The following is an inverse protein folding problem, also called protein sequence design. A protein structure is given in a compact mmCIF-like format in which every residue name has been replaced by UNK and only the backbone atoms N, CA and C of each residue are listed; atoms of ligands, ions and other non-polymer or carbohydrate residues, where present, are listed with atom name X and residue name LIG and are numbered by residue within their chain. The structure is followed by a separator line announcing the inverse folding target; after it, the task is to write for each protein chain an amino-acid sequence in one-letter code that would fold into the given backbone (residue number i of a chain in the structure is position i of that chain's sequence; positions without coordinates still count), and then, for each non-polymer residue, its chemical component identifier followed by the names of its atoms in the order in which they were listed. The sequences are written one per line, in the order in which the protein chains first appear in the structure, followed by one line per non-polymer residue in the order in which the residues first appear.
data_IF_779080159248
#
_entry.id   IF_779080159248
#
_cell.length_a   1.000
_cell.length_b   1.000
_cell.length_c   1.000
_cell.angle_alpha   90.00
_cell.angle_beta   90.00
_cell.angle_gamma   90.00
#
_symmetry.space_group_name_H-M   'P 1'
#
loop_
_entity.id
_entity.type
_entity.pdbx_description
1 polymer ?
#
# COMPACT_ATOMS: atom_id res chain seq x y z
N UNK A 1 -1.56 0.78 -21.76
CA UNK A 1 -0.94 0.72 -20.30
C UNK A 1 -0.25 -0.45 -20.04
N UNK A 2 1.09 0.28 -19.89
CA UNK A 2 1.94 -0.62 -18.82
C UNK A 2 1.90 -1.28 -17.89
N UNK A 3 2.21 -2.44 -17.62
CA UNK A 3 2.03 -3.02 -16.48
C UNK A 3 3.61 -2.43 -15.29
N UNK A 4 2.90 -1.98 -14.16
CA UNK A 4 4.21 -1.45 -13.11
C UNK A 4 4.27 -2.73 -11.90
N UNK A 5 3.40 -3.37 -12.19
CA UNK A 5 3.57 -5.13 -11.25
C UNK A 5 3.39 -5.64 -12.02
N UNK A 6 4.33 -6.91 -11.95
CA UNK A 6 4.47 -8.31 -12.75
C UNK A 6 5.10 -9.47 -11.55
N UNK A 7 4.57 -10.28 -11.08
CA UNK A 7 4.58 -11.34 -10.63
C UNK A 7 4.42 -12.56 -11.65
N UNK A 8 5.35 -13.63 -11.05
CA UNK A 8 5.47 -14.42 -12.47
C UNK A 8 6.26 -15.42 -11.35
N UNK A 9 5.07 -16.77 -10.99
CA UNK A 9 5.56 -17.95 -10.73
C UNK A 9 6.15 -17.61 -9.49
N UNK A 10 5.20 -16.35 -8.30
CA UNK A 10 5.68 -16.34 -6.81
C UNK A 10 5.29 -16.90 -5.95
N UNK A 11 6.72 -17.63 -5.14
CA UNK A 11 6.36 -18.17 -3.85
C UNK A 11 7.33 -17.74 -3.05
N UNK A 12 6.28 -17.63 -1.46
CA UNK A 12 6.64 -17.13 -0.53
C UNK A 12 6.65 -18.44 0.76
N UNK A 13 7.61 -18.32 1.41
CA UNK A 13 8.09 -18.99 2.11
C UNK A 13 8.34 -18.88 3.62
N UNK A 14 7.89 -19.17 4.93
CA UNK A 14 7.91 -18.80 6.29
C UNK A 14 8.80 -20.10 6.97
N UNK A 15 9.81 -19.72 8.01
CA UNK A 15 10.16 -20.93 8.05
C UNK A 15 9.40 -20.91 9.56
N UNK A 16 8.55 -21.63 10.27
CA UNK A 16 8.15 -21.83 12.16
C UNK A 16 8.95 -23.23 12.50
N UNK A 17 10.39 -22.60 12.93
CA UNK A 17 10.98 -23.70 13.40
C UNK A 17 11.66 -24.66 12.46
N UNK A 18 11.26 -25.50 12.27
CA UNK A 18 11.47 -26.73 11.08
C UNK A 18 10.49 -26.86 9.75
N UNK A 19 9.16 -26.53 10.24
CA UNK A 19 8.21 -26.18 9.14
C UNK A 19 8.19 -25.37 8.33
N UNK A 20 7.94 -25.50 7.35
CA UNK A 20 8.33 -24.38 5.96
C UNK A 20 6.62 -24.33 5.88
N UNK A 21 6.09 -22.91 5.89
CA UNK A 21 4.54 -22.49 5.62
C UNK A 21 3.97 -21.67 4.23
N UNK A 22 3.76 -22.29 3.24
CA UNK A 22 3.77 -21.22 2.17
C UNK A 22 2.70 -20.49 2.25
N UNK A 23 3.29 -19.53 2.48
CA UNK A 23 1.79 -17.81 1.94
C UNK A 23 1.59 -17.71 0.90
N UNK A 24 2.62 -18.06 -0.29
CA UNK A 24 2.20 -17.57 -1.56
C UNK A 24 2.62 -19.05 -2.63
N UNK A 25 1.70 -19.35 -3.15
CA UNK A 25 1.98 -20.62 -4.48
C UNK A 25 1.98 -20.37 -5.63
N UNK A 26 2.98 -19.83 -6.39
CA UNK A 26 2.75 -19.91 -7.73
C UNK A 26 2.17 -18.66 -8.09
N UNK A 27 2.18 -17.86 -7.36
CA UNK A 27 1.59 -16.34 -7.56
C UNK A 27 1.27 -15.59 -9.31
N UNK A 28 0.81 -15.09 -10.09
CA UNK A 28 0.45 -14.17 -11.19
C UNK A 28 -0.12 -13.42 -11.40
N UNK A 29 0.47 -12.14 -10.95
CA UNK A 29 -0.47 -11.41 -10.79
C UNK A 29 0.49 -9.98 -11.52
N UNK A 30 -1.16 -9.00 -12.25
CA UNK A 30 -0.36 -8.19 -12.78
C UNK A 30 -1.09 -6.72 -12.27
N UNK A 31 -0.33 -5.53 -12.33
CA UNK A 31 -1.50 -4.35 -11.78
C UNK A 31 -0.94 -3.06 -13.20
N UNK A 32 -1.75 -2.80 -13.73
CA UNK A 32 -1.60 -1.56 -14.68
C UNK A 32 -1.33 -0.66 -14.15
N UNK A 33 -0.38 0.48 -15.01
CA UNK A 33 0.18 2.01 -14.70
C UNK A 33 -1.26 2.25 -14.32
N UNK A 34 -1.52 3.29 -12.81
CA UNK A 34 -2.80 3.87 -13.08
C UNK A 34 -4.37 3.11 -12.88
N UNK A 35 -4.17 1.92 -12.37
CA UNK A 35 -5.44 0.67 -12.26
C UNK A 35 -5.36 1.08 -10.78
N UNK A 36 -6.40 0.81 -9.75
CA UNK A 36 -6.50 0.39 -8.63
C UNK A 36 -6.98 -0.96 -8.63
N UNK A 37 -6.30 -1.50 -7.76
CA UNK A 37 -6.99 -3.09 -7.66
C UNK A 37 -6.96 -3.42 -6.39
N UNK A 38 -8.00 -4.08 -5.81
CA UNK A 38 -8.64 -4.59 -5.10
C UNK A 38 -7.93 -6.39 -4.99
N UNK A 39 -7.27 -6.75 -3.86
CA UNK A 39 -7.12 -8.41 -3.80
C UNK A 39 -7.76 -8.53 -2.41
N UNK A 40 -8.85 -9.52 -2.60
CA UNK A 40 -10.15 -10.10 -1.88
C UNK A 40 -9.49 -11.22 -1.06
N UNK A 41 -9.71 -11.78 0.03
CA UNK A 41 -9.99 -13.13 0.44
C UNK A 41 -9.73 -13.46 1.91
N UNK A 42 -10.00 -14.43 2.45
CA UNK A 42 -10.11 -14.85 4.01
C UNK A 42 -9.20 -14.43 4.47
N UNK A 43 -9.02 -14.41 5.92
CA UNK A 43 -7.66 -13.83 6.73
C UNK A 43 -7.10 -14.86 6.61
N UNK A 44 -5.29 -14.80 6.73
CA UNK A 44 -4.11 -15.37 6.71
C UNK A 44 -4.18 -16.31 5.08
N UNK A 45 -4.84 -15.83 3.96
CA UNK A 45 -4.96 -16.58 2.49
C UNK A 45 -3.58 -16.44 2.16
N UNK A 46 -2.74 -15.09 2.61
CA UNK A 46 -1.49 -14.37 2.24
C UNK A 46 -1.75 -13.64 1.64
N UNK A 47 -2.57 -12.57 1.48
CA UNK A 47 -2.72 -11.06 0.80
C UNK A 47 -1.85 -10.17 1.30
N UNK A 48 -1.27 -10.01 2.92
CA UNK A 48 -0.52 -8.94 3.23
C UNK A 48 0.58 -9.56 3.11
N UNK A 49 1.40 -11.28 2.87
CA UNK A 49 2.36 -11.62 2.58
C UNK A 49 2.59 -11.28 0.82
N UNK A 50 1.84 -11.14 0.01
CA UNK A 50 1.32 -10.43 -1.55
C UNK A 50 2.28 -8.81 -1.32
N UNK A 51 1.34 -8.39 -0.34
CA UNK A 51 1.72 -6.63 -0.21
C UNK A 51 3.45 -6.34 0.15
N UNK A 52 3.64 -7.43 0.69
CA UNK A 52 5.00 -7.27 1.61
C UNK A 52 5.88 -7.50 0.62
N UNK A 53 5.61 -8.72 0.15
CA UNK A 53 6.83 -8.91 -1.36
C UNK A 53 6.65 -7.70 -2.35
N UNK A 54 5.38 -7.02 -2.81
CA UNK A 54 5.49 -6.40 -3.87
C UNK A 54 5.98 -5.45 -3.24
N UNK A 55 5.83 -5.03 -2.04
CA UNK A 55 6.73 -3.53 -1.52
C UNK A 55 8.05 -3.73 -0.68
N UNK A 56 8.65 -4.91 -1.53
CA UNK A 56 9.64 -5.45 -0.90
C UNK A 56 10.09 -5.17 0.93
N UNK A 57 9.32 -5.44 1.48
CA UNK A 57 9.72 -5.22 3.05
C UNK A 57 9.30 -7.13 3.44
N UNK A 58 9.53 -7.85 2.50
CA UNK A 58 9.70 -9.69 2.60
C UNK A 58 9.95 -9.62 1.19
N UNK A 59 11.30 -10.66 1.36
CA UNK A 59 12.04 -11.45 0.12
C UNK A 59 11.14 -12.33 -0.55
N UNK A 60 11.21 -12.56 -1.68
CA UNK A 60 10.29 -14.09 -2.33
C UNK A 60 11.10 -14.84 -2.20
N UNK A 61 10.32 -16.20 -1.81
CA UNK A 61 11.22 -17.63 -2.14
C UNK A 61 11.65 -17.53 -3.76
N UNK A 62 10.99 -17.94 -3.97
CA UNK A 62 11.10 -18.21 -5.61
C UNK A 62 10.13 -17.70 -6.61
N UNK A 63 10.46 -17.48 -8.04
CA UNK A 63 9.81 -16.68 -8.73
C UNK A 63 10.07 -15.16 -8.95
N UNK A 64 9.60 -14.26 -9.52
CA UNK A 64 9.81 -13.04 -10.23
C UNK A 64 8.88 -12.02 -9.53
N UNK A 65 9.48 -10.97 -9.48
CA UNK A 65 8.79 -9.56 -8.87
C UNK A 65 9.15 -8.04 -9.73
N UNK A 66 8.17 -7.83 -10.62
CA UNK A 66 8.78 -6.63 -10.92
C UNK A 66 7.72 -5.73 -10.57
N UNK A 67 8.64 -4.41 -10.30
CA UNK A 67 7.78 -3.11 -10.05
C UNK A 67 8.68 -2.02 -10.09
N UNK A 68 7.79 -1.32 -11.25
CA UNK A 68 7.85 -0.23 -11.90
C UNK A 68 9.74 -0.92 -12.64
N UNK A 69 9.47 -1.80 -13.42
CA UNK A 69 10.70 -2.37 -14.00
C UNK A 69 11.59 -2.61 -13.11
N UNK A 70 11.55 -2.64 -12.20
CA UNK A 70 12.62 -3.13 -10.66
C UNK A 70 12.79 -4.48 -10.49
N UNK A 71 13.21 -5.36 -10.99
CA UNK A 71 13.37 -7.07 -10.27
C UNK A 71 13.79 -7.18 -8.11
N UNK A 72 12.84 -7.14 -7.91
CA UNK A 72 13.03 -7.35 -6.26
C UNK A 72 13.59 -8.28 -6.00
N UNK A 73 13.65 -9.22 -6.75
CA UNK A 73 14.56 -10.33 -6.00
C UNK A 73 15.62 -10.51 -6.43
N UNK A 74 16.39 -10.15 -7.71
CA UNK A 74 17.67 -9.89 -7.49
C UNK A 74 18.43 -8.29 -6.73
N UNK A 75 17.22 -7.40 -6.24
CA UNK A 75 18.11 -6.48 -5.16
C UNK A 75 18.78 -6.38 -4.01
N UNK A 76 19.35 -6.43 -3.85
CA UNK A 76 19.76 -6.31 -2.00
C UNK A 76 19.18 -5.71 -1.44
N UNK A 77 19.56 -5.49 -0.02
CA UNK A 77 18.68 -4.67 1.08
C UNK A 77 18.64 -3.14 0.35
N UNK A 78 19.81 -2.62 0.06
CA UNK A 78 19.89 -1.44 0.07
C UNK A 78 19.41 -0.55 -1.03
N UNK A 79 19.34 -1.30 -2.35
CA UNK A 79 17.80 -0.87 -3.83
C UNK A 79 16.76 -1.37 -3.26
N UNK A 80 16.12 -2.58 -2.22
CA UNK A 80 15.40 -2.20 -2.31
C UNK A 80 14.78 -1.24 -1.14
N UNK A 81 15.83 -0.79 -0.31
CA UNK A 81 15.36 0.58 0.47
C UNK A 81 15.20 1.69 -0.18
N UNK A 82 15.77 1.41 -1.20
CA UNK A 82 16.30 2.79 -2.22
C UNK A 82 14.29 2.55 -2.90
N UNK A 83 14.28 2.25 -3.99
CA UNK A 83 12.85 1.86 -4.18
C UNK A 83 11.56 1.78 -3.40
N UNK A 84 11.51 1.59 -2.32
CA UNK A 84 10.51 1.77 -1.66
C UNK A 84 10.39 3.02 -1.17
N UNK A 85 11.83 3.57 -0.57
CA UNK A 85 11.58 4.97 -0.52
C UNK A 85 11.05 6.38 -1.85
N UNK A 86 11.84 5.78 -3.18
CA UNK A 86 11.09 6.45 -3.84
C UNK A 86 9.84 6.19 -4.93
N UNK A 87 9.62 4.75 -4.55
CA UNK A 87 8.20 3.92 -5.44
C UNK A 87 7.27 3.87 -5.13
N UNK A 88 7.51 4.04 -3.62
CA UNK A 88 5.81 3.01 -2.86
C UNK A 88 6.10 3.79 -2.04
N UNK A 89 4.41 3.72 -1.70
CA UNK A 89 3.39 4.65 -0.61
C UNK A 89 2.83 3.69 -0.04
N UNK A 90 2.73 2.93 1.46
CA UNK A 90 2.57 2.38 2.56
C UNK A 90 1.26 2.93 3.38
N UNK A 91 0.26 2.23 2.82
CA UNK A 91 -0.85 2.37 4.29
C UNK A 91 -1.31 1.31 4.85
N UNK A 92 -1.33 1.14 6.28
CA UNK A 92 -1.34 0.23 7.18
C UNK A 92 -2.29 0.18 7.97
N UNK A 93 -3.48 -0.86 8.60
CA UNK A 93 -4.66 -0.88 9.40
C UNK A 93 -4.29 -0.30 10.73
N UNK A 94 -3.08 -0.42 11.06
CA UNK A 94 -2.53 -0.04 12.49
C UNK A 94 -2.07 1.94 12.37
N UNK A 95 -1.95 2.58 11.20
CA UNK A 95 -1.69 3.61 10.49
C UNK A 95 -0.02 3.77 10.70
N UNK A 96 0.47 3.31 11.86
CA UNK A 96 1.62 3.37 11.99
C UNK A 96 2.52 4.93 11.94
N UNK A 97 1.59 5.58 12.91
CA UNK A 97 2.09 7.00 13.63
C UNK A 97 3.12 6.85 14.47
N UNK A 98 3.74 7.89 14.38
CA UNK A 98 4.78 7.86 15.34
C UNK A 98 4.33 9.06 16.58
N UNK A 99 4.17 8.07 17.91
CA UNK A 99 3.58 8.93 18.96
C UNK A 99 3.80 10.21 19.37
N UNK A 100 5.10 10.40 19.20
CA UNK A 100 5.78 11.84 19.85
C UNK A 100 5.91 12.25 18.42
N UNK A 101 5.47 12.07 17.26
CA UNK A 101 5.19 13.56 16.42
C UNK A 101 3.54 13.82 16.18
N UNK A 102 3.46 15.42 16.08
CA UNK A 102 2.14 15.82 15.38
C UNK A 102 2.21 15.23 13.84
N UNK A 103 0.65 15.12 13.42
CA UNK A 103 0.29 15.15 12.56
C UNK A 103 1.79 15.91 11.08
N UNK A 104 1.89 16.95 11.17
CA UNK A 104 2.65 17.73 10.62
C UNK A 104 4.10 16.99 10.08
N UNK A 105 4.95 16.27 11.82
CA UNK A 105 5.94 15.72 11.79
C UNK A 105 5.84 14.45 11.37
N UNK A 106 4.39 13.60 11.32
CA UNK A 106 4.69 12.27 10.70
C UNK A 106 4.39 12.49 9.17
N UNK A 107 3.77 13.24 8.75
CA UNK A 107 3.68 13.68 6.95
C UNK A 107 5.60 13.99 6.98
N UNK A 108 6.09 14.95 7.42
CA UNK A 108 6.86 15.56 6.78
C UNK A 108 8.35 14.37 7.54
N UNK A 109 8.54 13.87 7.98
CA UNK A 109 9.58 12.58 8.23
C UNK A 109 9.56 11.81 6.83
N UNK A 110 8.43 11.46 5.91
CA UNK A 110 8.69 10.99 4.57
C UNK A 110 9.49 11.74 3.74
N UNK A 111 9.37 12.93 3.70
CA UNK A 111 10.24 14.00 2.79
C UNK A 111 11.84 13.94 2.98
N UNK A 112 12.00 13.47 4.80
CA UNK A 112 13.38 13.91 4.81
C UNK A 112 13.93 12.87 4.67
N UNK A 113 13.38 11.66 4.43
CA UNK A 113 13.41 10.35 4.24
C UNK A 113 13.80 9.81 2.83
N UNK A 114 13.12 10.52 2.25
CA UNK A 114 13.10 10.71 0.67
C UNK A 114 14.34 11.40 0.08
N UNK A 115 15.22 12.47 0.84
CA UNK A 115 16.22 13.12 0.39
C UNK A 115 16.27 14.36 0.26
N UNK A 116 15.54 14.60 -0.90
CA UNK A 116 15.06 15.95 -1.83
C UNK A 116 15.18 17.19 -0.96
N UNK A 117 14.72 17.12 0.17
CA UNK A 117 14.15 17.82 1.53
C UNK A 117 12.99 17.87 1.71
N UNK A 118 12.23 18.99 2.37
CA UNK A 118 10.83 19.17 2.43
C UNK A 118 10.33 19.77 1.15
N UNK A 119 9.68 19.66 0.65
CA UNK A 119 8.40 20.44 0.05
C UNK A 119 7.63 20.64 0.58
N UNK A 120 7.39 22.28 0.65
CA UNK A 120 6.41 22.78 1.54
C UNK A 120 4.90 23.24 0.99
N UNK A 121 5.17 23.38 -0.48
CA UNK A 121 3.48 23.95 -1.54
C UNK A 121 3.14 22.01 -1.55
N UNK A 122 3.69 21.17 -2.09
CA UNK A 122 3.17 19.88 -1.87
C UNK A 122 2.76 19.31 -0.85
N UNK A 123 3.30 19.69 0.22
CA UNK A 123 2.95 19.06 1.82
C UNK A 123 1.22 20.01 2.07
N UNK A 124 1.34 21.46 1.38
CA UNK A 124 0.22 22.04 1.57
C UNK A 124 -0.81 21.35 0.39
N UNK A 125 -0.87 21.24 -0.12
CA UNK A 125 -1.73 20.35 -1.52
C UNK A 125 -2.05 19.39 -1.02
N UNK A 126 -1.47 18.51 -0.30
CA UNK A 126 -1.75 16.84 0.25
C UNK A 126 -2.37 17.18 1.63
N UNK A 127 -2.11 17.88 2.22
CA UNK A 127 -2.85 18.22 3.57
C UNK A 127 -3.96 19.02 3.58
N UNK A 128 -4.19 19.92 2.61
CA UNK A 128 -5.36 20.58 2.16
C UNK A 128 -5.98 19.24 1.49
N UNK A 129 -6.12 18.84 0.52
CA UNK A 129 -6.86 17.49 -0.01
C UNK A 129 -7.28 16.82 0.94
N UNK A 130 -6.60 15.90 1.45
CA UNK A 130 -7.07 15.10 2.74
C UNK A 130 -7.73 15.76 4.25
N UNK A 131 -8.22 16.95 3.93
CA UNK A 131 -8.61 17.78 5.43
C UNK A 131 -7.91 17.97 6.29
N UNK A 132 -7.04 17.94 6.58
CA UNK A 132 -5.88 17.77 7.92
C UNK A 132 -5.56 19.05 8.23
N UNK A 133 -5.75 19.98 7.35
CA UNK A 133 -5.11 21.98 7.90
C UNK A 133 -5.26 21.95 9.54
N UNK A 134 -6.42 21.74 9.56
CA UNK A 134 -6.78 22.36 10.98
C UNK A 134 -6.13 20.94 12.32
N UNK A 135 -5.37 20.23 11.55
CA UNK A 135 -4.97 19.13 12.44
C UNK A 135 -3.55 18.93 12.14
N UNK A 136 -2.96 20.08 11.56
CA UNK A 136 -1.72 19.53 11.66
C UNK A 136 -0.64 19.35 12.97
N UNK A 137 -0.99 20.09 13.75
CA UNK A 137 -0.44 20.57 15.51
C UNK A 137 -0.90 19.53 16.52
N UNK A 138 -1.62 18.34 16.08
CA UNK A 138 -2.34 17.20 17.02
C UNK A 138 -1.40 16.10 16.64
N UNK A 139 -1.05 15.11 18.07
CA UNK A 139 -1.22 14.10 17.81
C UNK A 139 -1.56 12.82 17.87
N UNK A 140 -1.36 11.95 17.33
CA UNK A 140 -1.94 10.70 17.27
C UNK A 140 -2.83 10.25 18.70
N UNK A 141 -2.68 11.09 19.82
CA UNK A 141 -3.59 10.57 20.73
C UNK A 141 -4.64 11.83 21.01
N UNK A 142 -4.37 12.46 19.85
CA UNK A 142 -5.40 13.54 19.77
C UNK A 142 -6.45 13.79 18.90
N UNK A 143 -6.23 12.38 17.77
CA UNK A 143 -7.26 11.89 16.91
C UNK A 143 -7.75 11.34 16.85
N UNK A 144 -8.82 11.21 16.27
CA UNK A 144 -9.81 10.12 15.95
C UNK A 144 -9.05 8.71 15.04
N UNK A 145 -9.70 7.68 14.74
CA UNK A 145 -8.97 6.65 13.77
C UNK A 145 -9.23 7.26 12.55
N UNK A 146 -10.22 7.40 11.75
CA UNK A 146 -10.48 8.18 10.56
C UNK A 146 -9.30 9.54 10.02
N UNK A 147 -9.29 10.50 11.15
CA UNK A 147 -8.14 11.69 11.30
C UNK A 147 -6.38 10.70 10.79
N UNK A 148 -6.08 9.96 11.64
CA UNK A 148 -5.12 9.13 11.82
C UNK A 148 -4.51 8.51 10.74
N UNK A 149 -5.88 7.82 10.07
CA UNK A 149 -5.77 6.91 8.38
C UNK A 149 -5.35 8.12 7.56
N UNK A 150 -5.84 9.05 7.86
CA UNK A 150 -5.51 10.33 6.25
C UNK A 150 -4.55 10.71 6.73
N UNK A 151 -3.70 11.30 7.95
CA UNK A 151 -2.52 11.20 8.28
C UNK A 151 -1.18 10.18 7.66
N UNK A 152 -2.34 9.10 8.12
CA UNK A 152 -1.32 7.71 7.12
C UNK A 152 -1.19 7.86 5.77
N UNK A 153 -2.17 8.27 4.89
CA UNK A 153 -2.25 8.14 3.84
C UNK A 153 -1.20 9.50 3.10
N UNK A 154 -1.21 10.83 3.91
CA UNK A 154 -0.82 11.97 3.56
C UNK A 154 0.81 11.75 3.31
N UNK A 155 1.31 10.36 4.77
CA UNK A 155 2.72 10.28 4.37
C UNK A 155 3.21 9.45 3.29
N UNK A 156 1.91 8.79 2.91
CA UNK A 156 2.30 7.57 1.46
C UNK A 156 2.27 8.23 0.65
N UNK A 157 1.74 9.26 0.61
CA UNK A 157 2.16 10.27 -1.14
C UNK A 157 2.10 11.01 -1.18
N UNK A 158 2.97 11.71 -0.25
CA UNK A 158 3.79 12.80 -0.06
C UNK A 158 5.05 13.16 -1.07
N UNK A 159 5.37 11.84 -1.48
CA UNK A 159 6.94 12.20 -2.34
C UNK A 159 6.44 11.22 -3.88
N UNK A 160 5.09 11.67 -3.97
CA UNK A 160 4.21 10.94 -5.32
C UNK A 160 5.12 9.49 -5.20
N UNK A 161 4.73 8.54 -4.83
CA UNK A 161 5.06 6.75 -5.42
C UNK A 161 4.27 6.64 -6.38
N UNK A 162 4.83 6.05 -7.21
CA UNK A 162 4.50 5.41 -8.69
C UNK A 162 3.18 4.19 -7.81
N UNK A 163 3.23 3.53 -6.73
CA UNK A 163 2.08 2.69 -6.40
C UNK A 163 2.02 2.73 -4.75
N UNK A 164 0.73 3.21 -4.46
CA UNK A 164 0.74 2.79 -2.92
C UNK A 164 -0.29 1.43 -2.85
N UNK A 165 0.52 0.92 -1.69
CA UNK A 165 0.17 -0.52 -1.40
C UNK A 165 -0.64 -0.39 0.14
N UNK A 166 -2.11 -0.56 0.22
CA UNK A 166 -2.52 -0.50 0.99
C UNK A 166 -3.09 -1.73 2.08
N UNK A 167 -2.76 -2.16 2.88
CA UNK A 167 -2.99 -3.12 3.92
C UNK A 167 -4.00 -2.80 4.59
N UNK A 168 -5.67 -3.61 4.22
CA UNK A 168 -6.66 -3.27 5.01
C UNK A 168 -7.19 -1.69 5.37
N UNK A 169 -6.97 -0.70 4.66
CA UNK A 169 -7.09 0.73 5.44
C UNK A 169 -7.75 0.90 5.91
N UNK A 170 -9.18 0.55 6.07
CA UNK A 170 -10.42 0.74 7.09
C UNK A 170 -10.59 -0.06 7.85
N UNK A 171 -9.60 -1.31 8.49
CA UNK A 171 -10.04 -2.67 8.97
C UNK A 171 -10.05 -1.87 10.26
N UNK A 172 -9.71 -0.84 10.74
CA UNK A 172 -9.54 -0.50 12.49
C UNK A 172 -10.61 1.07 12.47
N UNK A 173 -11.50 1.26 11.49
CA UNK A 173 -12.70 2.37 11.08
C UNK A 173 -13.73 2.22 11.17
N UNK A 174 -14.51 3.48 11.88
CA UNK A 174 -16.03 2.84 12.03
C UNK A 174 -16.67 2.95 10.34
N UNK A 175 -18.10 2.86 10.25
CA UNK A 175 -18.39 3.08 8.56
C UNK A 175 -17.99 4.73 8.42
N UNK A 176 -18.40 5.49 8.76
CA UNK A 176 -18.48 6.91 8.03
C UNK A 176 -17.15 7.29 7.96
N UNK A 177 -16.69 6.94 8.71
CA UNK A 177 -14.67 7.09 8.41
C UNK A 177 -14.03 6.32 7.29
N UNK A 178 -14.82 4.68 7.21
CA UNK A 178 -14.25 4.10 6.19
C UNK A 178 -14.40 4.29 4.63
N UNK A 179 -15.83 4.92 4.43
CA UNK A 179 -16.41 5.18 3.11
C UNK A 179 -15.49 6.71 3.11
N UNK A 180 -15.37 7.88 3.78
CA UNK A 180 -14.08 8.74 3.51
C UNK A 180 -12.80 8.30 3.15
N UNK A 181 -12.61 7.75 3.86
CA UNK A 181 -10.77 7.33 3.42
C UNK A 181 -10.84 6.30 2.07
N UNK A 182 -12.11 5.33 1.75
CA UNK A 182 -12.25 4.73 0.25
C UNK A 182 -12.50 5.93 -0.55
N UNK A 183 -13.15 6.92 -0.39
CA UNK A 183 -13.55 7.86 -1.39
C UNK A 183 -12.27 8.83 -1.55
N UNK A 184 -11.41 8.56 -0.95
CA UNK A 184 -10.39 9.80 -0.80
C UNK A 184 -9.16 8.90 -1.61
N UNK A 185 -8.74 7.23 -1.16
CA UNK A 185 -8.58 6.38 -2.31
C UNK A 185 -8.60 6.75 -3.51
N UNK A 186 -9.89 6.48 -3.95
CA UNK A 186 -10.83 6.84 -5.17
C UNK A 186 -10.21 7.56 -5.82
N UNK A 187 -10.49 8.54 -5.14
CA UNK A 187 -9.83 9.80 -5.98
C UNK A 187 -8.65 10.51 -6.48
N UNK A 188 -7.57 9.63 -5.36
CA UNK A 188 -6.49 9.84 -5.65
C UNK A 188 -6.02 8.42 -6.96
N UNK A 189 -6.35 7.98 -7.64
CA UNK A 189 -6.55 6.85 -8.18
C UNK A 189 -7.02 7.54 -9.55
N UNK A 190 -8.61 8.47 -9.76
CA UNK A 190 -9.31 8.99 -10.61
C UNK A 190 -8.81 10.38 -10.98
N UNK A 191 -8.05 11.29 -10.07
CA UNK A 191 -7.62 12.74 -10.56
C UNK A 191 -5.99 12.72 -10.59
N UNK A 192 -5.51 11.84 -9.89
CA UNK A 192 -4.07 11.90 -10.14
C UNK A 192 -3.30 10.67 -10.73
N UNK A 193 -4.14 9.78 -11.42
CA UNK A 193 -3.63 8.43 -12.12
C UNK A 193 -2.96 7.25 -11.47
N UNK A 194 -2.89 7.87 -9.57
CA UNK A 194 -2.39 7.38 -8.55
C UNK A 194 -1.91 5.73 -8.94
N UNK A 195 -1.58 4.86 -9.00
CA UNK A 195 -1.71 3.08 -8.95
C UNK A 195 -2.05 2.63 -7.48
N UNK A 196 -2.65 1.81 -7.01
CA UNK A 196 -3.17 1.06 -5.81
C UNK A 196 -3.65 -0.01 -6.16
N UNK A 197 -2.82 -0.92 -5.15
CA UNK A 197 -3.02 -2.30 -4.36
C UNK A 197 -3.82 -1.90 -3.39
N UNK A 198 -5.23 -2.31 -3.08
CA UNK A 198 -5.27 -2.70 -1.77
C UNK A 198 -5.84 -4.28 -1.54
N UNK A 199 -5.56 -4.08 -0.16
CA UNK A 199 -5.87 -5.91 0.37
C UNK A 199 -6.50 -5.29 0.83
N UNK A 200 -8.11 -6.29 1.32
CA UNK A 200 -9.27 -6.23 2.30
C UNK A 200 -9.78 -7.69 2.27
N UNK A 201 -10.89 -7.69 2.98
CA UNK A 201 -11.30 -8.89 3.43
C UNK A 201 -12.94 -8.42 3.16
N UNK A 202 -13.39 -6.93 3.10
CA UNK A 202 -14.74 -6.17 2.97
C UNK A 202 -15.03 -6.45 1.69
N UNK A 203 -16.35 -6.85 1.16
CA UNK A 203 -16.59 -6.61 -0.24
C UNK A 203 -17.05 -5.13 -0.56
N UNK A 204 -17.80 -4.27 0.50
CA UNK A 204 -18.08 -2.68 0.53
C UNK A 204 -16.76 -2.05 -0.19
N UNK A 205 -15.57 -2.12 0.49
CA UNK A 205 -14.40 -1.62 0.46
C UNK A 205 -13.80 -1.45 -1.26
N UNK A 206 -13.80 -2.77 -1.44
CA UNK A 206 -13.59 -3.66 -2.66
C UNK A 206 -14.36 -3.06 -3.93
N UNK A 207 -15.45 -2.70 -3.58
CA UNK A 207 -16.42 -2.00 -4.71
C UNK A 207 -15.30 -0.80 -4.72
N UNK A 208 -14.82 -0.13 -4.01
CA UNK A 208 -14.28 1.52 -4.47
C UNK A 208 -13.05 1.34 -6.20
N UNK A 209 -12.63 -0.08 -5.74
CA UNK A 209 -11.42 -0.14 -6.88
C UNK A 209 -11.80 -0.62 -8.48
N UNK A 210 -11.52 -0.38 -9.19
CA UNK A 210 -11.70 -0.75 -10.63
C UNK A 210 -11.36 -1.96 -11.16
N UNK A 211 -11.06 -3.44 -10.02
CA UNK A 211 -10.76 -4.72 -10.45
C UNK A 211 -10.69 -5.65 -8.90
N UNK A 212 -11.11 -6.41 -9.08
CA UNK A 212 -11.12 -7.38 -7.38
C UNK A 212 -10.53 -8.40 -8.01
N UNK A 213 -9.45 -8.82 -7.29
CA UNK A 213 -8.85 -10.01 -8.00
C UNK A 213 -8.91 -10.97 -6.28
N UNK A 214 -9.30 -12.23 -6.88
CA UNK A 214 -9.65 -13.19 -5.48
C UNK A 214 -7.91 -13.95 -5.20
N UNK A 215 -7.85 -14.20 -3.96
CA UNK A 215 -7.13 -14.60 -3.70
C UNK A 215 -7.47 -15.94 -2.00
N UNK A 216 -7.06 -16.87 -2.68
CA UNK A 216 -7.59 -18.47 -1.18
C UNK A 216 -5.99 -19.32 -1.17
N UNK A 217 -5.53 -19.47 -0.09
CA UNK A 217 -4.55 -20.42 0.41
C UNK A 217 -2.96 -20.44 -0.72
N UNK A 218 -2.89 -18.94 -0.35
CA UNK A 218 -1.55 -18.77 -1.50
C UNK A 218 -1.68 -18.40 -2.94
N UNK A 219 -2.96 -19.03 -3.41
CA UNK A 219 -2.98 -18.61 -4.99
C UNK A 219 -4.04 -16.93 -5.09
N UNK A 220 -4.02 -16.94 -6.62
CA UNK A 220 -5.07 -16.04 -7.23
C UNK A 220 -5.92 -16.84 -8.08
N UNK A 221 -7.59 -16.95 -7.84
CA UNK A 221 -8.18 -17.66 -8.25
C UNK A 221 -8.71 -17.42 -9.53
N UNK A 222 -8.62 -15.63 -9.41
CA UNK A 222 -9.87 -14.79 -10.54
C UNK A 222 -9.02 -13.36 -10.42
N UNK A 223 -8.71 -13.60 -12.17
CA UNK A 223 -8.84 -11.38 -12.44
C UNK A 223 -7.17 -11.43 -12.79
N UNK A 224 -6.67 -12.82 -13.57
CA UNK A 224 -5.79 -11.86 -14.37
C UNK A 224 -6.41 -11.54 -15.55
N UNK A 225 -6.12 -10.57 -16.02
CA UNK A 225 -6.46 -9.72 -17.46
C UNK A 225 -6.09 -10.90 -18.39
N UNK A 226 -7.30 -11.30 -19.56
CA UNK A 226 -7.22 -11.99 -20.20
C UNK A 226 -6.02 -10.84 -21.48
N UNK A 227 -5.09 -11.77 -21.94
CA UNK A 227 -4.11 -10.65 -22.93
C UNK A 227 -4.34 -10.45 -24.27
#
# INVERSE_FOLDING_TARGET
MEPIVVTENLWKLYHAGKVEVPALRGVNFKVLTGEFVSVMGPSGCGKSSLLYVLGGLAQASRGHVLVDGNDLVNMGDAERTKLRRHKIGFVFQRFNLLPTLDARGNIAIAQHIYGDGFDPHRFEVITKMLGLTDRLKHRPSEMSGGEQQRVAIARAIVNEPKIILADEPTGNLDTQNSEIVLSMLSQLNKELGQTIVMITHNPEAAAYSNRVVHMRDGVIVDGVPAD
#
